data_IF_285244520728
#
_entry.id   IF_285244520728
#
_cell.length_a   1.000
_cell.length_b   1.000
_cell.length_c   1.000
_cell.angle_alpha   90.00
_cell.angle_beta   90.00
_cell.angle_gamma   90.00
#
_symmetry.space_group_name_H-M   'P 1'
#
loop_
_entity.id
_entity.type
_entity.pdbx_description
1 polymer ?
#
# COMPACT_ATOMS: atom_id res chain seq x y z
N UNK A 1 -38.68 -50.37 -7.69
CA UNK A 1 -38.79 -48.65 -8.14
C UNK A 1 -38.46 -48.88 -6.96
N UNK A 2 -37.36 -48.36 -7.07
CA UNK A 2 -36.73 -47.53 -5.19
C UNK A 2 -35.92 -46.60 -5.81
N UNK A 3 -36.37 -45.12 -6.01
CA UNK A 3 -35.25 -43.91 -5.47
C UNK A 3 -34.55 -43.63 -4.59
N UNK A 4 -33.89 -43.73 -4.23
CA UNK A 4 -32.85 -43.06 -2.87
C UNK A 4 -32.72 -41.81 -3.20
N UNK A 5 -33.38 -41.14 -1.75
CA UNK A 5 -32.76 -40.19 -1.65
C UNK A 5 -31.40 -39.68 -1.14
N UNK A 6 -30.48 -38.92 -1.70
CA UNK A 6 -29.76 -38.86 -1.48
C UNK A 6 -29.09 -37.31 -2.02
N UNK A 7 -29.98 -36.24 -1.24
CA UNK A 7 -29.38 -34.45 -1.37
C UNK A 7 -29.44 -34.10 -0.14
N UNK A 8 -29.70 -34.28 0.92
CA UNK A 8 -29.82 -33.80 2.57
C UNK A 8 -28.63 -33.53 3.20
N UNK A 9 -27.23 -33.94 2.81
CA UNK A 9 -26.09 -33.75 3.76
C UNK A 9 -25.30 -32.82 3.07
N UNK A 10 -25.31 -31.97 2.55
CA UNK A 10 -24.47 -31.21 1.71
C UNK A 10 -24.08 -29.85 2.13
N UNK A 11 -26.07 -29.88 2.56
CA UNK A 11 -26.14 -28.58 2.99
C UNK A 11 -25.73 -28.15 4.85
N UNK A 12 -25.67 -29.09 5.20
CA UNK A 12 -25.28 -29.37 6.67
C UNK A 12 -23.94 -28.66 6.93
N UNK A 13 -22.86 -29.28 6.37
CA UNK A 13 -21.70 -28.76 6.22
C UNK A 13 -21.48 -27.40 5.87
N UNK A 14 -22.06 -26.97 4.84
CA UNK A 14 -21.45 -25.49 4.72
C UNK A 14 -22.19 -24.32 6.02
N UNK A 15 -23.31 -24.92 6.41
CA UNK A 15 -24.00 -24.01 7.53
C UNK A 15 -23.17 -23.87 8.56
N UNK A 16 -22.34 -25.48 9.14
CA UNK A 16 -21.11 -25.62 10.00
C UNK A 16 -19.66 -24.81 10.00
N UNK A 17 -19.64 -24.67 8.74
CA UNK A 17 -18.20 -23.71 8.83
C UNK A 17 -18.38 -22.35 9.14
N UNK A 18 -20.14 -21.93 8.67
CA UNK A 18 -19.85 -20.42 9.20
C UNK A 18 -19.82 -20.05 10.79
N UNK A 19 -20.36 -21.30 11.54
CA UNK A 19 -20.08 -21.33 12.80
C UNK A 19 -18.96 -20.98 13.50
N UNK A 20 -17.72 -20.09 13.52
CA UNK A 20 -16.91 -19.84 14.31
C UNK A 20 -16.27 -18.57 13.67
N UNK A 21 -16.93 -17.65 13.58
CA UNK A 21 -16.35 -15.95 13.42
C UNK A 21 -15.75 -15.76 15.02
N UNK A 22 -14.31 -15.30 14.86
CA UNK A 22 -13.96 -14.63 16.02
C UNK A 22 -14.33 -13.90 16.91
N UNK A 23 -16.33 -13.83 17.24
CA UNK A 23 -16.99 -12.77 17.53
C UNK A 23 -16.90 -12.66 18.47
N UNK A 24 -16.57 -13.54 19.45
CA UNK A 24 -16.95 -13.81 20.93
C UNK A 24 -15.24 -13.83 21.25
N UNK A 25 -14.16 -13.32 20.99
CA UNK A 25 -13.22 -13.30 21.29
C UNK A 25 -12.64 -12.07 22.23
N UNK A 26 -12.11 -11.89 23.43
CA UNK A 26 -12.11 -10.79 24.14
C UNK A 26 -11.40 -9.59 23.20
N UNK A 27 -10.32 -10.00 22.55
CA UNK A 27 -9.41 -8.87 21.48
C UNK A 27 -10.33 -8.68 20.38
N UNK A 28 -11.27 -9.32 20.21
CA UNK A 28 -12.13 -8.63 19.05
C UNK A 28 -12.94 -7.96 19.59
N UNK A 29 -13.46 -7.89 20.14
CA UNK A 29 -14.78 -6.75 21.26
C UNK A 29 -14.26 -5.21 21.39
N UNK A 30 -12.74 -5.88 21.79
CA UNK A 30 -11.64 -4.58 22.37
C UNK A 30 -11.92 -3.82 20.88
N UNK A 31 -10.93 -4.73 19.94
CA UNK A 31 -10.84 -3.83 18.46
C UNK A 31 -12.27 -3.55 17.86
N UNK A 32 -13.21 -4.11 18.32
CA UNK A 32 -14.59 -3.44 17.99
C UNK A 32 -15.27 -1.91 18.06
N UNK A 33 -14.97 -2.22 19.23
CA UNK A 33 -15.10 -0.68 20.66
C UNK A 33 -14.09 0.36 20.09
N UNK A 34 -13.07 0.24 19.66
CA UNK A 34 -11.86 0.82 19.36
C UNK A 34 -12.33 1.52 17.84
N UNK A 35 -12.76 0.71 16.91
CA UNK A 35 -12.93 0.89 15.79
C UNK A 35 -14.09 1.47 15.60
N UNK A 36 -15.44 1.29 16.51
CA UNK A 36 -16.78 2.42 17.06
C UNK A 36 -16.14 3.62 17.14
N UNK A 37 -15.75 3.78 18.41
CA UNK A 37 -14.52 5.09 18.68
C UNK A 37 -14.29 5.79 17.44
N UNK A 38 -13.14 5.11 16.36
CA UNK A 38 -12.75 5.92 15.60
C UNK A 38 -13.46 6.18 14.69
N UNK A 39 -14.61 5.51 13.95
CA UNK A 39 -15.18 5.99 12.95
C UNK A 39 -16.17 7.27 13.63
N UNK A 40 -16.58 7.07 14.94
CA UNK A 40 -17.14 8.52 15.41
C UNK A 40 -16.50 9.80 15.47
N UNK A 41 -15.31 9.25 15.77
CA UNK A 41 -13.94 10.58 15.48
C UNK A 41 -14.12 10.94 14.18
N UNK A 42 -13.26 10.03 13.32
CA UNK A 42 -13.17 10.00 11.78
C UNK A 42 -14.74 11.24 11.18
N UNK A 43 -15.91 10.39 11.59
CA UNK A 43 -17.05 11.55 11.09
C UNK A 43 -16.75 12.78 11.20
N UNK A 44 -16.80 13.11 12.23
CA UNK A 44 -16.69 14.51 12.93
C UNK A 44 -15.13 15.67 12.50
N UNK A 45 -14.15 14.87 11.46
CA UNK A 45 -13.23 15.67 11.11
C UNK A 45 -12.98 16.67 9.87
N UNK A 46 -13.14 17.43 10.03
CA UNK A 46 -12.96 18.40 8.72
C UNK A 46 -11.85 17.90 7.60
N UNK A 47 -12.00 18.13 6.71
CA UNK A 47 -10.60 18.32 5.93
C UNK A 47 -9.42 18.90 5.88
N UNK A 48 -9.68 20.11 6.67
CA UNK A 48 -8.37 20.23 6.68
C UNK A 48 -7.48 19.89 8.27
N UNK A 49 -8.50 18.88 9.35
CA UNK A 49 -7.99 18.13 9.96
C UNK A 49 -7.66 16.92 9.40
N UNK A 50 -7.26 16.21 8.52
CA UNK A 50 -7.06 15.03 7.89
C UNK A 50 -5.73 15.25 7.58
N UNK A 51 -5.78 16.84 6.91
CA UNK A 51 -4.76 17.23 6.34
C UNK A 51 -3.43 17.35 7.46
N UNK A 52 -3.65 18.05 8.92
CA UNK A 52 -2.45 17.85 9.73
C UNK A 52 -2.32 16.84 10.36
N UNK A 53 -3.33 15.91 10.76
CA UNK A 53 -3.19 14.80 11.07
C UNK A 53 -2.25 13.96 10.38
N UNK A 54 -2.25 14.15 9.08
CA UNK A 54 -1.22 13.44 7.60
C UNK A 54 -0.02 14.15 7.70
N UNK A 55 0.35 15.06 8.13
CA UNK A 55 1.27 15.76 8.30
C UNK A 55 1.74 15.42 9.66
N UNK A 56 1.30 15.24 10.90
CA UNK A 56 1.27 14.95 12.21
C UNK A 56 2.18 13.48 11.84
N UNK A 57 1.05 12.53 11.29
CA UNK A 57 1.60 11.16 11.34
C UNK A 57 3.00 10.62 10.23
N UNK A 58 2.90 11.74 9.38
CA UNK A 58 4.50 11.53 8.24
C UNK A 58 4.90 12.08 8.96
N UNK A 59 5.50 13.10 9.96
CA UNK A 59 6.75 13.25 10.89
C UNK A 59 6.81 12.63 11.80
N UNK A 60 5.95 12.00 12.37
CA UNK A 60 6.63 10.75 13.24
C UNK A 60 7.25 9.70 12.49
N UNK A 61 6.35 9.14 11.57
CA UNK A 61 7.39 8.31 10.50
C UNK A 61 8.89 8.86 10.24
N UNK A 62 9.03 10.14 9.62
CA UNK A 62 10.15 10.26 9.17
C UNK A 62 11.09 10.00 10.09
N UNK A 63 10.60 10.97 11.62
CA UNK A 63 11.59 10.96 12.45
C UNK A 63 11.83 9.18 13.24
N UNK A 64 10.87 8.47 12.66
CA UNK A 64 11.28 6.51 13.15
C UNK A 64 12.16 6.32 12.22
N UNK A 65 11.76 6.64 10.91
CA UNK A 65 12.97 6.28 9.91
C UNK A 65 14.53 7.26 9.99
N UNK A 66 14.55 8.15 9.79
CA UNK A 66 15.44 9.27 9.92
C UNK A 66 16.72 8.07 11.09
N UNK A 67 15.92 7.92 12.61
CA UNK A 67 16.44 7.66 13.78
C UNK A 67 17.19 6.42 13.62
N UNK A 68 16.34 5.64 13.35
CA UNK A 68 16.82 4.22 12.37
C UNK A 68 17.63 3.92 11.98
N UNK A 69 18.36 4.87 10.91
CA UNK A 69 19.05 4.67 9.84
C UNK A 69 20.43 5.50 10.64
N UNK A 70 19.83 6.56 10.96
CA UNK A 70 21.02 6.92 11.91
C UNK A 70 21.40 6.64 13.32
N UNK A 71 20.71 5.69 14.13
CA UNK A 71 21.42 4.49 14.82
C UNK A 71 21.70 3.30 14.19
N UNK A 72 21.60 2.75 12.82
CA UNK A 72 21.93 1.55 12.52
C UNK A 72 23.46 2.18 11.98
N UNK A 73 23.80 3.30 11.43
CA UNK A 73 24.81 3.82 10.78
C UNK A 73 25.85 4.00 11.95
N UNK A 74 25.40 4.52 13.12
CA UNK A 74 26.69 4.49 14.05
C UNK A 74 26.61 3.47 14.63
N UNK A 75 25.78 2.46 14.73
CA UNK A 75 26.40 0.95 15.58
C UNK A 75 27.02 0.05 14.23
N UNK A 76 27.00 0.14 13.43
CA UNK A 76 27.39 -0.07 12.28
C UNK A 76 28.49 0.14 12.07
N UNK A 77 28.73 1.68 11.30
CA UNK A 77 29.96 2.24 10.85
C UNK A 77 31.13 2.32 11.96
N UNK A 78 30.75 2.56 13.19
CA UNK A 78 31.55 2.55 14.45
C UNK A 78 32.41 1.64 14.66
N UNK A 79 33.03 0.32 14.12
CA UNK A 79 33.69 -0.23 14.46
C UNK A 79 34.58 -0.22 13.20
N UNK A 80 33.94 -0.01 11.79
CA UNK A 80 34.37 0.03 10.87
C UNK A 80 35.86 1.52 11.09
N UNK A 81 35.17 2.56 11.68
CA UNK A 81 35.79 3.96 11.99
C UNK A 81 36.78 3.56 12.54
N UNK A 82 36.68 2.86 14.17
CA UNK A 82 37.62 2.71 15.04
C UNK A 82 38.78 1.47 14.09
N UNK A 83 38.68 0.83 13.60
CA UNK A 83 39.67 -0.28 12.95
C UNK A 83 40.11 0.55 11.99
N UNK A 84 39.52 1.23 11.03
CA UNK A 84 40.51 2.56 9.75
C UNK A 84 41.39 3.01 10.68
N UNK A 85 40.45 3.95 11.87
CA UNK A 85 41.76 4.58 12.62
C UNK A 85 42.96 3.99 13.41
N UNK A 86 42.60 2.65 13.61
CA UNK A 86 43.81 2.30 14.45
C UNK A 86 45.09 1.29 13.55
N UNK A 87 44.25 1.06 12.13
CA UNK A 87 45.18 -0.08 11.63
C UNK A 87 45.40 0.76 10.19
N UNK A 88 44.37 1.83 9.49
CA UNK A 88 44.53 1.75 8.16
C UNK A 88 43.65 1.27 7.48
N UNK A 89 43.37 -0.47 8.12
CA UNK A 89 42.83 -0.99 7.18
C UNK A 89 41.11 -1.22 7.84
N UNK A 90 40.65 -2.20 6.32
CA UNK A 90 39.39 -2.86 6.99
C UNK A 90 39.21 -4.03 7.21
N UNK A 91 40.19 -4.57 7.31
CA UNK A 91 39.70 -6.17 7.29
C UNK A 91 39.88 -6.36 8.79
N UNK A 92 39.13 -7.63 9.21
CA UNK A 92 39.28 -7.81 10.67
C UNK A 92 37.78 -7.72 11.35
N UNK A 93 36.85 -6.56 10.38
CA UNK A 93 36.12 -6.44 11.14
C UNK A 93 34.73 -7.67 11.01
N UNK A 94 34.17 -8.12 12.22
CA UNK A 94 32.85 -9.22 11.90
C UNK A 94 31.80 -7.75 11.57
N UNK A 95 31.50 -8.07 9.71
CA UNK A 95 30.43 -7.63 9.44
C UNK A 95 28.90 -8.39 9.99
N UNK A 96 28.83 -9.53 10.23
CA UNK A 96 27.40 -10.12 10.14
C UNK A 96 27.12 -9.65 11.71
N UNK A 97 27.88 -9.72 12.22
CA UNK A 97 27.73 -9.46 13.99
C UNK A 97 27.36 -7.93 14.54
N UNK A 98 28.04 -7.37 13.21
CA UNK A 98 27.80 -5.72 13.46
C UNK A 98 26.43 -5.16 12.97
N UNK A 99 25.95 -5.88 11.93
CA UNK A 99 25.11 -5.50 10.97
C UNK A 99 23.13 -5.98 11.64
N UNK A 100 23.77 -7.35 12.49
CA UNK A 100 22.27 -7.63 13.24
C UNK A 100 22.32 -6.84 14.68
N UNK A 101 23.36 -6.36 15.28
CA UNK A 101 23.99 -5.07 16.69
C UNK A 101 23.13 -3.81 15.67
N UNK A 102 23.57 -3.52 14.52
CA UNK A 102 22.75 -2.20 14.16
C UNK A 102 21.47 -2.64 13.28
N UNK A 103 20.72 -3.49 13.26
CA UNK A 103 19.41 -3.82 12.93
C UNK A 103 18.64 -3.79 14.58
N UNK A 104 19.14 -4.24 15.65
CA UNK A 104 18.59 -4.08 16.85
C UNK A 104 18.41 -2.99 17.43
N UNK A 105 19.75 -2.14 17.34
CA UNK A 105 19.63 -0.45 17.45
C UNK A 105 18.76 0.60 16.50
N UNK A 106 18.39 -0.46 15.95
CA UNK A 106 17.68 0.47 14.59
C UNK A 106 15.97 0.27 15.35
N UNK A 107 16.20 -0.52 15.36
CA UNK A 107 14.34 -0.85 15.44
C UNK A 107 14.01 -0.49 17.56
N UNK A 108 15.18 -0.52 17.88
CA UNK A 108 15.23 0.74 19.40
C UNK A 108 14.82 1.65 19.38
N UNK A 109 16.02 2.52 18.64
CA UNK A 109 15.62 3.89 18.81
C UNK A 109 14.46 4.23 17.80
N UNK A 110 14.35 3.59 16.95
CA UNK A 110 12.85 3.86 15.91
C UNK A 110 11.15 4.00 16.66
N UNK A 111 11.35 2.78 17.81
CA UNK A 111 10.39 2.93 18.62
C UNK A 111 10.70 4.04 19.74
N UNK A 112 11.46 4.18 20.27
CA UNK A 112 11.64 5.51 21.53
C UNK A 112 11.72 6.91 20.42
N UNK A 113 12.33 7.11 19.33
CA UNK A 113 11.96 8.34 18.67
C UNK A 113 10.59 9.07 17.98
N UNK A 114 10.00 7.83 17.51
CA UNK A 114 8.00 7.45 17.58
C UNK A 114 7.76 8.01 18.53
N UNK A 115 7.49 7.53 19.70
CA UNK A 115 6.94 7.46 20.83
C UNK A 115 7.39 9.41 21.28
N UNK A 116 8.52 9.62 21.29
CA UNK A 116 9.23 11.13 21.65
C UNK A 116 8.42 12.36 20.81
N UNK A 117 8.31 11.79 19.29
CA UNK A 117 7.70 13.06 18.02
C UNK A 117 6.53 12.50 18.32
N UNK A 118 5.52 11.62 18.49
CA UNK A 118 4.24 11.71 18.98
C UNK A 118 3.80 12.61 20.28
N UNK A 119 4.54 12.73 21.30
CA UNK A 119 4.66 13.29 22.79
C UNK A 119 4.41 14.44 22.09
N UNK A 120 5.66 14.92 21.30
CA UNK A 120 5.59 16.13 20.74
C UNK A 120 4.48 17.22 20.27
N UNK A 121 3.97 16.01 19.49
CA UNK A 121 2.36 16.37 18.35
C UNK A 121 1.86 16.57 19.65
N UNK A 122 1.34 15.61 20.60
CA UNK A 122 0.36 16.19 21.58
C UNK A 122 0.75 17.12 22.30
N UNK A 123 1.74 17.44 22.63
CA UNK A 123 2.05 18.79 23.33
C UNK A 123 1.97 20.12 22.72
N UNK A 124 1.96 19.44 21.07
CA UNK A 124 1.97 21.08 20.45
C UNK A 124 0.02 21.14 20.47
N UNK A 125 -0.51 20.11 20.52
CA UNK A 125 -1.86 20.64 20.35
C UNK A 125 -2.73 20.87 21.58
N UNK A 126 -2.30 20.36 23.16
CA UNK A 126 -2.11 20.77 24.58
C UNK A 126 -1.33 20.79 25.29
N UNK A 127 -0.63 22.85 24.94
CA UNK A 127 0.20 23.18 25.75
C UNK A 127 0.09 22.83 27.06
N UNK A 128 -1.52 23.18 27.36
CA UNK A 128 -1.92 23.47 29.00
C UNK A 128 -2.10 22.51 29.40
N UNK A 129 -2.02 21.00 28.87
CA UNK A 129 -2.55 19.60 29.35
C UNK A 129 -4.19 19.80 29.91
N UNK A 130 -4.60 20.82 28.62
CA UNK A 130 -6.30 20.98 29.29
C UNK A 130 -7.19 19.90 28.71
N UNK A 131 -6.65 19.55 27.85
CA UNK A 131 -7.37 18.42 26.95
C UNK A 131 -7.36 17.19 27.34
N UNK A 132 -6.36 16.59 28.10
CA UNK A 132 -6.06 15.13 29.08
C UNK A 132 -6.94 14.92 29.80
N UNK A 133 -7.00 16.33 31.03
CA UNK A 133 -7.85 16.25 32.21
C UNK A 133 -9.11 16.53 31.85
N UNK A 134 -10.08 16.61 30.53
CA UNK A 134 -10.91 16.51 29.99
C UNK A 134 -11.59 15.47 28.91
N UNK A 135 -11.07 14.49 29.07
CA UNK A 135 -10.91 13.29 27.54
C UNK A 135 -11.25 12.39 28.32
N UNK A 136 -11.51 11.95 30.13
CA UNK A 136 -11.88 11.04 30.35
C UNK A 136 -14.27 10.91 30.23
N UNK A 137 -14.49 12.32 29.81
CA UNK A 137 -15.80 12.32 30.83
C UNK A 137 -16.66 12.62 29.30
N UNK A 138 -16.44 12.97 28.32
CA UNK A 138 -17.50 13.85 27.15
C UNK A 138 -17.53 12.30 26.24
N UNK A 139 -16.75 11.34 25.79
CA UNK A 139 -16.76 10.29 24.92
C UNK A 139 -17.37 9.12 25.14
N UNK A 140 -17.32 8.38 25.73
CA UNK A 140 -17.51 7.26 26.45
C UNK A 140 -19.27 7.34 26.96
N UNK A 141 -19.56 8.49 27.17
CA UNK A 141 -20.92 8.28 27.44
C UNK A 141 -21.93 8.16 26.37
N UNK A 142 -21.54 8.07 25.47
CA UNK A 142 -22.31 7.45 23.90
C UNK A 142 -22.56 6.07 23.82
N UNK A 143 -22.82 5.51 24.19
CA UNK A 143 -22.48 4.00 24.17
C UNK A 143 -24.07 3.61 25.05
N UNK A 144 -24.93 3.89 24.50
CA UNK A 144 -26.48 3.17 23.82
C UNK A 144 -27.46 3.53 23.70
N UNK A 145 -27.69 4.82 23.62
CA UNK A 145 -29.12 5.12 23.41
C UNK A 145 -29.53 6.43 22.39
N UNK A 146 -28.33 7.26 22.21
CA UNK A 146 -29.00 8.23 21.26
C UNK A 146 -28.20 8.40 19.70
N UNK A 147 -28.45 8.22 18.65
CA UNK A 147 -27.51 8.71 17.19
C UNK A 147 -27.73 10.26 16.91
N UNK A 148 -28.42 10.68 17.46
CA UNK A 148 -29.00 12.03 17.28
C UNK A 148 -28.29 13.26 17.84
N UNK A 149 -27.35 13.06 18.88
CA UNK A 149 -26.93 14.68 19.48
C UNK A 149 -25.15 14.64 18.69
N UNK A 150 -24.45 13.46 17.96
CA UNK A 150 -23.42 13.57 17.36
C UNK A 150 -23.69 14.67 16.42
N UNK A 151 -24.55 15.41 16.20
CA UNK A 151 -24.63 17.11 15.38
C UNK A 151 -23.97 17.99 16.30
N UNK A 152 -24.17 17.70 17.47
CA UNK A 152 -23.51 19.03 18.97
C UNK A 152 -22.54 18.76 18.50
N UNK A 153 -21.35 17.75 18.46
CA UNK A 153 -20.38 18.11 18.41
C UNK A 153 -19.24 18.67 17.42
N UNK A 154 -19.97 19.37 16.34
CA UNK A 154 -19.52 20.69 15.66
C UNK A 154 -18.78 21.48 16.25
N UNK A 155 -19.15 21.49 17.60
CA UNK A 155 -18.64 22.68 18.38
C UNK A 155 -17.33 22.86 18.95
N UNK A 156 -16.55 21.60 18.97
CA UNK A 156 -15.69 20.99 19.35
C UNK A 156 -14.46 21.90 18.21
N UNK A 157 -13.24 22.39 19.12
CA UNK A 157 -11.78 22.75 18.82
C UNK A 157 -11.12 21.51 18.06
N UNK A 158 -10.65 22.70 17.01
CA UNK A 158 -10.02 21.76 15.57
C UNK A 158 -9.47 20.85 16.21
N UNK A 159 -8.57 21.65 17.21
CA UNK A 159 -6.92 20.85 17.68
C UNK A 159 -7.20 19.52 18.85
N UNK A 160 -8.53 19.72 19.39
CA UNK A 160 -9.34 18.96 20.20
C UNK A 160 -9.59 17.57 19.58
N UNK A 161 -10.02 17.62 18.59
CA UNK A 161 -10.46 16.61 17.45
C UNK A 161 -9.26 15.67 17.31
N UNK A 162 -8.34 16.43 16.55
CA UNK A 162 -6.99 15.96 16.12
C UNK A 162 -6.22 15.51 17.42
N UNK A 163 -6.12 16.19 18.28
CA UNK A 163 -5.82 15.72 19.73
C UNK A 163 -6.30 14.47 19.80
N UNK A 164 -7.74 14.01 20.25
CA UNK A 164 -9.01 13.32 20.42
C UNK A 164 -8.24 11.77 19.37
N UNK A 165 -8.09 12.25 18.14
CA UNK A 165 -7.36 11.22 16.39
C UNK A 165 -6.63 10.35 17.15
N UNK A 166 -5.89 11.45 17.85
CA UNK A 166 -3.74 11.08 17.55
C UNK A 166 -3.99 10.32 18.87
N UNK A 167 -4.41 10.95 20.04
CA UNK A 167 -4.42 9.61 21.15
C UNK A 167 -4.99 8.37 21.12
N UNK A 168 -5.89 8.20 19.99
CA UNK A 168 -7.15 6.96 19.91
C UNK A 168 -5.80 6.17 19.24
N UNK A 169 -5.37 6.54 18.46
CA UNK A 169 -4.61 5.68 17.17
C UNK A 169 -3.32 5.47 17.55
N UNK A 170 -2.67 6.19 18.29
CA UNK A 170 -1.25 6.29 18.93
C UNK A 170 -0.24 6.74 18.04
N UNK A 171 0.82 6.41 18.23
CA UNK A 171 1.87 6.55 17.26
C UNK A 171 2.38 4.99 16.33
N UNK A 172 1.51 4.29 16.82
CA UNK A 172 1.94 2.93 16.36
C UNK A 172 1.13 3.09 14.99
N UNK A 173 1.96 2.87 13.64
CA UNK A 173 1.10 2.66 12.14
C UNK A 173 1.11 3.64 12.06
N UNK A 174 2.12 5.05 12.11
CA UNK A 174 1.95 5.63 12.06
C UNK A 174 2.42 6.18 10.07
N UNK A 175 2.82 5.52 9.67
CA UNK A 175 2.72 5.69 7.78
C UNK A 175 1.44 5.30 7.49
N UNK A 176 1.33 4.53 8.08
CA UNK A 176 -0.93 3.79 7.50
C UNK A 176 -1.50 4.94 7.35
N UNK A 177 -1.46 5.54 9.09
CA UNK A 177 -2.28 6.44 9.28
C UNK A 177 -2.10 7.93 8.29
N UNK A 178 -0.64 8.39 8.39
CA UNK A 178 -0.78 9.48 7.70
C UNK A 178 -1.39 9.58 5.96
N UNK A 179 -1.13 7.93 5.49
CA UNK A 179 -1.82 7.85 4.00
C UNK A 179 -2.81 7.86 4.35
N UNK A 180 -3.54 7.25 5.45
CA UNK A 180 -5.26 7.31 5.29
C UNK A 180 -5.90 8.80 5.40
N UNK A 181 -5.42 9.53 6.37
CA UNK A 181 -5.63 10.75 6.32
C UNK A 181 -5.29 11.86 5.02
N UNK A 182 -4.02 11.53 4.39
CA UNK A 182 -3.76 12.13 3.21
C UNK A 182 -5.07 11.95 1.98
N UNK A 183 -4.90 10.28 2.05
CA UNK A 183 -5.89 9.92 0.94
C UNK A 183 -7.52 10.37 1.19
N UNK A 184 -7.63 10.38 2.54
CA UNK A 184 -9.13 10.87 2.71
C UNK A 184 -9.40 12.15 2.84
N UNK A 185 -8.50 13.13 3.12
CA UNK A 185 -8.24 14.64 2.55
C UNK A 185 -8.81 14.91 1.28
N UNK A 186 -8.04 14.11 0.39
CA UNK A 186 -8.43 14.08 -1.25
C UNK A 186 -9.73 13.45 -1.66
N UNK A 187 -9.94 12.49 -0.56
CA UNK A 187 -11.49 11.80 -1.61
C UNK A 187 -12.00 11.40 -0.52
N UNK A 188 -12.74 11.99 0.69
CA UNK A 188 -13.79 11.46 1.46
C UNK A 188 -14.53 10.04 1.29
N UNK A 189 -14.78 10.01 0.28
CA UNK A 189 -15.60 8.52 0.01
C UNK A 189 -14.51 7.21 0.00
N UNK A 190 -12.94 7.25 0.13
CA UNK A 190 -12.11 6.45 0.61
C UNK A 190 -11.88 6.02 2.79
N UNK A 191 -13.17 7.07 3.26
CA UNK A 191 -13.08 6.94 4.54
C UNK A 191 -13.22 5.61 5.12
N UNK A 192 -13.00 4.48 6.11
CA UNK A 192 -13.45 3.69 6.21
C UNK A 192 -14.83 3.63 6.47
N UNK A 193 -15.45 2.18 6.00
CA UNK A 193 -16.84 1.73 6.32
C UNK A 193 -17.26 1.64 7.74
N UNK A 194 -18.53 2.04 8.08
CA UNK A 194 -19.20 2.04 9.47
C UNK A 194 -19.16 0.24 9.93
N UNK A 195 -18.42 0.76 11.54
CA UNK A 195 -17.93 -1.24 11.15
C UNK A 195 -18.91 -1.53 12.10
N UNK A 196 -20.03 -1.27 12.32
CA UNK A 196 -21.70 -1.96 12.73
C UNK A 196 -21.96 -2.52 11.24
N UNK A 197 -21.92 -2.09 9.97
CA UNK A 197 -22.52 -2.56 8.64
C UNK A 197 -21.70 -3.28 8.38
N UNK A 198 -20.12 -3.50 8.45
CA UNK A 198 -19.10 -4.59 8.43
C UNK A 198 -19.60 -6.22 9.42
N UNK A 199 -19.70 -5.55 10.59
CA UNK A 199 -20.20 -6.50 11.61
C UNK A 199 -21.03 -7.15 11.18
N UNK A 200 -22.38 -6.80 10.51
CA UNK A 200 -23.68 -7.26 9.99
C UNK A 200 -23.84 -8.03 8.76
N UNK A 201 -22.83 -7.69 7.72
CA UNK A 201 -21.84 -7.93 6.68
C UNK A 201 -21.34 -9.52 7.06
N UNK A 202 -20.45 -9.63 7.84
CA UNK A 202 -19.67 -10.94 8.50
C UNK A 202 -21.09 -11.77 9.07
N UNK A 203 -21.97 -11.62 10.08
CA UNK A 203 -22.78 -12.07 10.46
C UNK A 203 -23.95 -12.97 9.75
N UNK A 204 -24.50 -11.47 7.87
CA UNK A 204 -24.66 -12.66 7.04
C UNK A 204 -23.84 -13.56 6.29
N UNK A 205 -22.79 -14.16 6.61
CA UNK A 205 -22.08 -14.69 5.71
C UNK A 205 -21.06 -14.24 5.05
N UNK A 206 -21.14 -12.64 4.45
CA UNK A 206 -20.60 -11.74 3.35
C UNK A 206 -18.83 -12.09 4.33
N UNK A 207 -18.19 -12.75 3.38
CA UNK A 207 -16.70 -12.78 3.42
C UNK A 207 -16.12 -11.27 2.97
N UNK A 208 -15.55 -10.52 4.14
CA UNK A 208 -15.54 -8.98 3.79
C UNK A 208 -14.11 -9.08 2.70
N UNK A 209 -14.22 -7.96 1.82
CA UNK A 209 -13.54 -7.90 0.44
C UNK A 209 -12.63 -7.81 1.16
N UNK A 210 -11.64 -8.33 0.93
CA UNK A 210 -10.06 -8.23 1.86
C UNK A 210 -9.01 -7.42 1.45
N UNK A 211 -9.32 -6.36 0.25
CA UNK A 211 -8.71 -5.29 -0.15
C UNK A 211 -9.20 -3.95 0.33
N UNK A 212 -9.30 -3.43 1.93
CA UNK A 212 -9.13 -2.60 2.46
C UNK A 212 -8.08 -1.67 2.10
N UNK A 213 -8.19 -0.08 1.66
CA UNK A 213 -7.66 0.79 1.43
C UNK A 213 -6.33 0.74 1.26
N UNK A 214 -6.35 0.79 3.08
CA UNK A 214 -4.51 0.71 3.47
C UNK A 214 -4.33 -0.44 3.28
N UNK A 215 -4.35 -1.57 2.71
CA UNK A 215 -3.61 -2.65 2.44
C UNK A 215 -3.65 -2.73 0.99
N UNK A 216 -4.14 -1.84 -0.52
CA UNK A 216 -4.28 -1.74 -1.92
C UNK A 216 -2.40 -0.97 -2.21
N UNK A 217 -1.61 -1.90 -2.59
CA UNK A 217 0.00 -2.04 -2.88
C UNK A 217 0.13 -1.12 -4.24
N UNK A 218 -0.63 -0.03 -3.81
CA UNK A 218 -0.82 1.10 -4.71
C UNK A 218 -0.05 2.86 -4.19
N UNK A 219 1.09 2.54 -4.04
CA UNK A 219 1.49 3.65 -3.08
C UNK A 219 1.42 4.88 -3.84
N UNK A 220 1.15 4.93 -5.52
CA UNK A 220 1.09 6.35 -6.28
C UNK A 220 -0.14 6.93 -6.87
N UNK A 221 -0.91 5.38 -6.64
CA UNK A 221 -2.22 5.58 -7.23
C UNK A 221 -2.91 5.22 -8.76
N UNK A 222 -1.60 4.94 -9.31
CA UNK A 222 -1.52 4.42 -10.89
C UNK A 222 -2.49 3.20 -11.10
N UNK A 223 -2.87 2.52 -10.15
CA UNK A 223 -4.37 1.67 -10.55
C UNK A 223 -5.41 2.15 -9.69
N UNK A 224 -5.52 2.82 -8.27
CA UNK A 224 -6.43 3.04 -7.60
C UNK A 224 -6.48 4.51 -7.22
N UNK A 225 -7.44 5.23 -7.94
CA UNK A 225 -7.86 6.41 -7.75
C UNK A 225 -9.08 6.97 -8.12
N UNK A 226 -9.58 8.30 -8.10
CA UNK A 226 -10.98 8.98 -8.52
C UNK A 226 -10.92 8.43 -10.27
N UNK A 227 -10.15 8.21 -10.62
CA UNK A 227 -9.84 8.25 -12.25
C UNK A 227 -10.20 6.70 -12.53
N UNK A 228 -9.58 5.69 -11.48
CA UNK A 228 -9.91 4.76 -11.51
C UNK A 228 -10.85 3.57 -10.76
N UNK A 229 -11.27 4.09 -10.12
CA UNK A 229 -12.23 3.58 -8.91
C UNK A 229 -13.71 3.36 -9.90
N UNK A 230 -13.77 4.58 -10.69
CA UNK A 230 -14.65 4.27 -11.34
C UNK A 230 -15.11 3.63 -12.55
N UNK A 231 -14.56 2.17 -13.07
CA UNK A 231 -15.30 1.57 -13.87
C UNK A 231 -16.02 0.21 -13.49
N UNK A 232 -17.29 0.12 -13.42
CA UNK A 232 -18.09 -0.63 -13.90
C UNK A 232 -18.04 -0.80 -15.64
N UNK A 233 -17.08 -2.00 -15.58
CA UNK A 233 -16.29 -1.70 -16.93
C UNK A 233 -15.49 -2.99 -17.17
N UNK A 234 -15.59 -4.36 -16.64
CA UNK A 234 -15.16 -5.66 -16.98
C UNK A 234 -16.68 -5.78 -17.71
N UNK A 235 -17.01 -5.69 -19.10
CA UNK A 235 -18.42 -5.75 -19.79
C UNK A 235 -17.99 -7.74 -19.36
N UNK A 236 -19.01 -7.96 -18.77
CA UNK A 236 -19.56 -9.56 -18.63
C UNK A 236 -20.13 -10.00 -20.17
N UNK A 237 -18.93 -10.94 -20.14
CA UNK A 237 -19.25 -11.39 -21.75
C UNK A 237 -20.11 -12.07 -21.66
N UNK A 238 -21.19 -12.05 -22.30
CA UNK A 238 -22.59 -12.66 -23.05
C UNK A 238 -22.39 -14.44 -22.45
N UNK A 239 -23.57 -14.47 -22.21
CA UNK A 239 -23.30 -16.21 -22.00
C UNK A 239 -23.19 -16.51 -23.36
N UNK A 240 -22.11 -17.58 -23.64
CA UNK A 240 -21.80 -18.17 -24.93
C UNK A 240 -23.34 -19.39 -24.82
N UNK A 241 -23.73 -19.04 -26.02
CA UNK A 241 -24.88 -20.86 -25.81
C UNK A 241 -24.06 -22.01 -26.77
N UNK A 242 -24.32 -22.81 -26.29
CA UNK A 242 -23.78 -24.09 -26.66
C UNK A 242 -22.59 -24.31 -27.28
N UNK A 243 -21.83 -25.35 -26.31
CA UNK A 243 -21.13 -26.09 -26.21
C UNK A 243 -20.83 -27.14 -25.57
N UNK A 244 -21.88 -28.64 -25.55
CA UNK A 244 -21.79 -29.31 -24.29
C UNK A 244 -20.93 -30.45 -25.09
N UNK A 245 -19.51 -30.78 -24.49
CA UNK A 245 -18.70 -31.83 -24.67
C UNK A 245 -18.00 -32.09 -23.32
N UNK A 246 -18.44 -32.88 -22.91
CA UNK A 246 -18.02 -33.93 -21.80
C UNK A 246 -16.68 -34.54 -21.99
N UNK A 247 -15.13 -34.19 -21.38
CA UNK A 247 -14.12 -35.23 -21.22
C UNK A 247 -13.71 -34.75 -19.70
N UNK A 248 -14.06 -35.96 -18.62
CA UNK A 248 -12.79 -35.82 -17.38
C UNK A 248 -11.56 -36.70 -17.53
N UNK A 249 -11.01 -36.06 -17.18
CA UNK A 249 -9.63 -36.71 -16.84
C UNK A 249 -8.64 -36.19 -15.87
N UNK A 250 -8.59 -37.45 -14.55
CA UNK A 250 -8.10 -37.32 -13.33
C UNK A 250 -6.69 -36.83 -12.94
N UNK A 251 -6.46 -36.17 -11.96
CA UNK A 251 -5.21 -35.66 -11.19
C UNK A 251 -4.15 -36.61 -11.04
N UNK A 252 -2.59 -36.99 -11.27
CA UNK A 252 -1.69 -37.19 -10.47
C UNK A 252 -0.82 -36.98 -11.87
N UNK A 253 0.40 -36.34 -11.51
CA UNK A 253 1.67 -36.84 -11.28
C UNK A 253 2.55 -35.88 -11.15
N UNK A 254 3.53 -35.41 -9.92
CA UNK A 254 4.61 -34.92 -9.63
C UNK A 254 6.21 -35.60 -10.45
N UNK A 255 6.41 -34.65 -11.70
CA UNK A 255 8.26 -34.47 -11.52
C UNK A 255 8.85 -33.41 -11.73
N UNK A 256 9.73 -33.07 -10.85
CA UNK A 256 10.34 -31.50 -11.14
C UNK A 256 11.27 -31.82 -11.93
N UNK A 257 12.12 -32.46 -12.74
CA UNK A 257 12.94 -32.20 -13.94
C UNK A 257 13.03 -33.10 -15.17
N UNK A 258 12.04 -33.75 -15.85
CA UNK A 258 12.02 -34.30 -16.57
C UNK A 258 11.76 -33.19 -18.03
N UNK A 259 12.68 -33.41 -19.39
CA UNK A 259 12.19 -32.98 -20.52
C UNK A 259 12.38 -33.90 -21.54
N UNK A 260 11.04 -34.18 -22.07
CA UNK A 260 10.74 -34.83 -23.46
C UNK A 260 9.86 -34.58 -23.84
N UNK A 261 9.89 -33.73 -25.37
CA UNK A 261 8.19 -33.12 -26.17
C UNK A 261 8.12 -34.28 -26.89
N UNK A 262 6.47 -33.72 -27.34
CA UNK A 262 6.21 -34.33 -28.46
C UNK A 262 4.45 -34.41 -28.25
N UNK A 263 3.90 -32.91 -28.83
CA UNK A 263 2.94 -32.15 -29.74
C UNK A 263 2.61 -31.15 -29.31
N UNK A 264 1.95 -30.56 -30.40
CA UNK A 264 2.13 -28.73 -30.59
C UNK A 264 0.54 -28.30 -29.16
N UNK A 265 1.53 -27.94 -28.17
CA UNK A 265 0.39 -27.07 -27.20
C UNK A 265 0.17 -25.72 -28.10
N UNK A 266 -1.29 -25.72 -27.92
CA UNK A 266 -1.73 -24.35 -28.14
C UNK A 266 -1.02 -23.51 -27.04
N UNK A 267 -0.65 -22.36 -27.89
CA UNK A 267 0.40 -21.46 -26.97
C UNK A 267 -0.44 -20.32 -25.95
N UNK A 268 -0.52 -21.19 -24.89
CA UNK A 268 -0.70 -19.55 -24.01
C UNK A 268 0.19 -18.97 -24.11
N UNK A 269 -0.20 -17.85 -24.83
CA UNK A 269 0.74 -16.48 -25.15
C UNK A 269 0.57 -15.77 -24.09
N UNK A 270 1.56 -15.68 -23.01
CA UNK A 270 2.13 -14.26 -22.42
C UNK A 270 1.48 -12.87 -22.87
N UNK A 271 0.89 -12.15 -21.86
CA UNK A 271 -0.31 -10.73 -21.97
C UNK A 271 0.97 -10.25 -22.86
N UNK A 272 2.06 -10.10 -22.94
CA UNK A 272 2.68 -9.37 -23.52
C UNK A 272 3.07 -9.61 -24.83
N UNK A 273 2.98 -11.00 -25.40
CA UNK A 273 2.83 -11.80 -26.63
C UNK A 273 1.93 -11.00 -27.06
N UNK A 274 0.82 -10.93 -26.54
CA UNK A 274 -0.81 -10.73 -26.83
C UNK A 274 -0.98 -8.91 -27.48
N UNK A 275 -0.20 -8.28 -26.83
CA UNK A 275 0.05 -6.59 -27.37
C UNK A 275 0.90 -6.91 -28.53
N UNK A 276 2.03 -7.09 -28.55
CA UNK A 276 2.99 -7.47 -29.58
C UNK A 276 2.39 -7.65 -30.89
N UNK A 277 1.68 -9.01 -30.59
CA UNK A 277 0.56 -9.38 -32.07
C UNK A 277 -0.43 -8.41 -32.02
N UNK A 278 -1.24 -8.02 -31.44
CA UNK A 278 -1.93 -6.71 -31.92
C UNK A 278 -1.05 -5.58 -32.69
N UNK A 279 -0.26 -5.22 -32.42
CA UNK A 279 0.30 -4.09 -33.29
C UNK A 279 1.22 -4.80 -34.41
N UNK A 280 0.79 -6.00 -35.07
CA UNK A 280 1.27 -6.51 -36.20
C UNK A 280 3.12 -6.60 -36.26
N UNK A 281 3.46 -6.78 -35.53
CA UNK A 281 4.89 -7.24 -34.96
C UNK A 281 5.27 -8.54 -35.13
N UNK A 282 4.86 -9.29 -36.39
CA UNK A 282 5.18 -10.81 -36.52
C UNK A 282 7.06 -10.92 -36.38
N UNK A 283 7.08 -12.06 -35.75
CA UNK A 283 8.83 -12.59 -35.37
C UNK A 283 9.39 -13.22 -36.63
N UNK A 284 9.06 -13.12 -38.01
CA UNK A 284 9.52 -13.52 -38.88
C UNK A 284 10.31 -12.83 -39.62
N UNK A 285 10.99 -11.93 -39.06
CA UNK A 285 12.12 -11.24 -40.16
C UNK A 285 13.65 -11.13 -39.61
N UNK A 286 14.11 -12.36 -40.08
CA UNK A 286 15.91 -12.03 -39.43
C UNK A 286 16.62 -11.04 -40.43
N UNK A 287 16.46 -9.78 -39.28
CA UNK A 287 16.72 -8.62 -40.01
C UNK A 287 16.32 -7.27 -39.30
N UNK A 288 16.95 -6.97 -38.75
CA UNK A 288 16.64 -5.28 -37.93
C UNK A 288 15.49 -4.73 -37.12
N UNK A 289 15.33 -6.05 -36.17
CA UNK A 289 14.24 -6.02 -34.94
C UNK A 289 14.19 -4.20 -34.39
N UNK A 290 15.02 -3.88 -34.44
CA UNK A 290 15.10 -2.12 -33.89
C UNK A 290 14.64 -1.24 -35.00
N UNK A 291 14.90 -1.28 -36.60
CA UNK A 291 14.48 -0.18 -37.48
C UNK A 291 12.86 -0.33 -37.70
N UNK A 292 12.22 -1.43 -37.44
CA UNK A 292 11.10 -1.51 -37.74
C UNK A 292 10.06 -0.80 -36.39
N UNK A 293 10.61 -0.28 -35.45
CA UNK A 293 9.98 0.20 -33.84
C UNK A 293 10.17 1.74 -34.00
N UNK A 294 11.26 2.05 -35.26
CA UNK A 294 11.44 3.79 -35.18
C UNK A 294 9.97 4.38 -36.88
N UNK A 295 10.13 3.61 -37.48
CA UNK A 295 9.35 3.43 -38.30
C UNK A 295 7.67 3.54 -37.89
N UNK A 296 7.66 3.65 -36.99
CA UNK A 296 5.40 3.24 -36.50
C UNK A 296 5.04 4.72 -37.32
N UNK A 297 3.98 4.44 -38.04
CA UNK A 297 3.20 5.53 -38.80
C UNK A 297 2.62 6.26 -37.91
N UNK A 298 3.14 6.92 -36.75
CA UNK A 298 2.12 8.24 -36.01
C UNK A 298 2.73 9.60 -36.32
N UNK A 299 4.30 9.61 -37.07
CA UNK A 299 5.09 10.93 -37.64
C UNK A 299 5.00 11.11 -38.77
N UNK A 300 4.12 11.08 -39.63
CA UNK A 300 3.87 10.80 -41.01
C UNK A 300 2.23 12.34 -41.09
N UNK A 301 2.00 13.24 -39.98
CA UNK A 301 1.21 13.98 -39.72
C UNK A 301 1.33 14.89 -39.20
N UNK A 302 2.70 15.55 -39.35
CA UNK A 302 2.72 16.76 -39.17
C UNK A 302 4.35 17.30 -40.41
N UNK A 303 3.90 17.19 -41.56
CA UNK A 303 5.39 18.27 -41.99
C UNK A 303 4.61 19.30 -42.83
N UNK A 304 5.14 20.51 -41.99
CA UNK A 304 4.98 21.42 -42.89
C UNK A 304 6.08 22.33 -42.45
N UNK A 305 7.35 22.43 -42.63
CA UNK A 305 8.32 23.59 -42.07
C UNK A 305 8.09 24.89 -42.02
N UNK A 306 8.91 26.22 -41.57
CA UNK A 306 9.74 26.93 -42.15
C UNK A 306 11.36 26.45 -41.88
N UNK A 307 12.25 26.88 -42.57
CA UNK A 307 13.46 26.69 -41.91
C UNK A 307 13.87 27.53 -41.32
N UNK A 308 14.93 27.26 -39.88
CA UNK A 308 15.69 27.95 -39.01
C UNK A 308 17.01 26.91 -39.33
N UNK A 309 17.88 27.89 -39.77
CA UNK A 309 19.80 27.27 -39.08
C UNK A 309 19.06 28.03 -37.55
N UNK A 310 19.43 26.75 -36.82
CA UNK A 310 20.14 26.84 -35.66
C UNK A 310 20.81 25.89 -35.31
N UNK A 311 22.37 26.10 -35.15
CA UNK A 311 23.07 25.21 -34.74
C UNK A 311 22.73 24.88 -33.22
N UNK A 312 22.54 23.22 -33.32
CA UNK A 312 22.69 23.06 -31.77
C UNK A 312 23.29 23.13 -30.84
N UNK A 313 23.88 24.36 -30.03
CA UNK A 313 24.90 24.54 -29.16
C UNK A 313 25.06 23.68 -27.67
N UNK A 314 23.49 23.22 -27.84
CA UNK A 314 23.30 22.14 -26.68
C UNK A 314 23.39 21.07 -26.85
N UNK A 315 24.05 20.41 -28.13
CA UNK A 315 24.63 18.75 -28.31
C UNK A 315 25.89 18.62 -27.73
N UNK A 316 26.80 19.68 -27.79
CA UNK A 316 28.29 19.96 -27.43
C UNK A 316 28.33 20.22 -26.09
N UNK A 317 27.39 20.63 -25.53
CA UNK A 317 27.89 20.82 -24.17
C UNK A 317 27.91 19.96 -23.21
N UNK A 318 26.61 18.53 -23.63
CA UNK A 318 26.25 17.39 -23.23
C UNK A 318 27.30 16.29 -23.34
N UNK A 319 27.90 16.35 -24.62
CA UNK A 319 29.24 15.41 -24.99
C UNK A 319 30.23 15.85 -23.93
N UNK A 320 30.83 17.42 -24.03
CA UNK A 320 31.98 17.67 -23.53
C UNK A 320 31.69 17.22 -21.96
N UNK A 321 30.60 17.13 -21.59
CA UNK A 321 30.23 16.46 -19.83
C UNK A 321 30.92 15.07 -19.64
N UNK A 322 29.80 14.52 -20.56
CA UNK A 322 30.56 13.07 -20.83
C UNK A 322 32.15 12.83 -20.81
N UNK A 323 32.60 13.50 -21.77
CA UNK A 323 34.32 13.24 -21.92
C UNK A 323 34.92 13.73 -20.89
N UNK A 324 34.27 14.68 -19.94
CA UNK A 324 34.91 15.11 -18.60
C UNK A 324 34.45 13.90 -18.00
N UNK A 325 33.76 13.50 -17.31
CA UNK A 325 33.54 12.22 -16.67
C UNK A 325 34.31 11.02 -16.82
N UNK A 326 34.37 10.77 -18.36
CA UNK A 326 35.13 9.45 -18.73
C UNK A 326 36.65 9.84 -18.43
N UNK A 327 37.15 11.13 -18.18
CA UNK A 327 38.87 11.34 -18.29
C UNK A 327 38.93 11.35 -16.69
N UNK A 328 38.09 11.76 -15.59
CA UNK A 328 37.73 11.08 -14.68
C UNK A 328 38.67 12.84 -13.69
N UNK A 329 38.67 13.81 -14.65
CA UNK A 329 38.86 15.41 -14.14
C UNK A 329 38.28 15.73 -12.90
N UNK A 330 37.05 15.11 -12.64
CA UNK A 330 36.42 15.73 -11.25
C UNK A 330 37.34 14.93 -10.34
N UNK A 331 38.67 14.86 -10.13
CA UNK A 331 39.07 14.55 -8.79
C UNK A 331 39.21 15.81 -7.90
N UNK A 332 39.09 16.23 -6.95
CA UNK A 332 38.92 17.15 -5.87
C UNK A 332 40.03 17.50 -5.51
#
# INVERSE_FOLDING_TARGET
MSQTDFNGESRSQEANRASKLPLDKPCFKEAYETALKFYAKDDVLDTRDRLELSKAYVSISRAQLWSGWTAFALVFGTPFGIQLYKTRAIKGVKVPRNFVLGLLAMALTAHTSGKAMYKSQLSRLDPNSAFESSSEGNWDTLTDHDSEEISSQSGLSRERRQYDMLKLLGYGMAPKWGQYFYSTYTNPERRLPNPKVKLDEMKNGKTPSISPFLNQRDPIGLYSGPRHDKKDGIPQLAPRPDQSATISHDIDDDDPLGQVDTNPKTTYTSSWDRVRNQRGVTNDATGGRWSQIRTSPLDSQSQQAPPRNDKDENSDDFEALLEKERRGEDTI
#
